data_IF_170702087030
#
_entry.id   IF_170702087030
#
_cell.length_a   1.000
_cell.length_b   1.000
_cell.length_c   1.000
_cell.angle_alpha   90.00
_cell.angle_beta   90.00
_cell.angle_gamma   90.00
#
_symmetry.space_group_name_H-M   'P 1'
#
loop_
_entity.id
_entity.type
_entity.pdbx_description
1 polymer ?
#
# COMPACT_ATOMS: atom_id res chain seq x y z
N UNK A 1 -26.25 -10.62 13.38
CA UNK A 1 -27.64 -9.69 13.37
C UNK A 1 -26.66 -8.30 12.94
N UNK A 2 -27.67 -7.83 12.00
CA UNK A 2 -27.30 -6.26 10.94
C UNK A 2 -26.13 -5.90 11.06
N UNK A 3 -25.03 -5.71 11.89
CA UNK A 3 -23.96 -5.25 11.70
C UNK A 3 -23.05 -6.16 10.76
N UNK A 4 -22.83 -7.23 11.14
CA UNK A 4 -22.39 -8.59 10.61
C UNK A 4 -22.74 -8.32 8.93
N UNK A 5 -23.91 -8.14 9.01
CA UNK A 5 -24.24 -8.06 7.38
C UNK A 5 -23.97 -6.71 6.77
N UNK A 6 -23.68 -5.85 7.23
CA UNK A 6 -23.06 -4.75 6.95
C UNK A 6 -21.42 -4.63 6.41
N UNK A 7 -20.86 -5.17 7.95
CA UNK A 7 -19.62 -5.47 7.90
C UNK A 7 -19.15 -6.84 6.60
N UNK A 8 -19.95 -7.28 6.50
CA UNK A 8 -19.22 -8.63 5.13
C UNK A 8 -19.86 -7.96 3.97
N UNK A 9 -20.71 -6.64 3.64
CA UNK A 9 -20.65 -5.99 2.63
C UNK A 9 -19.37 -4.90 2.08
N UNK A 10 -19.17 -4.57 3.05
CA UNK A 10 -17.87 -3.44 3.27
C UNK A 10 -16.80 -4.00 2.48
N UNK A 11 -16.08 -5.33 2.73
CA UNK A 11 -14.99 -5.79 1.28
C UNK A 11 -15.72 -5.44 -0.38
N UNK A 12 -16.18 -5.64 -0.47
CA UNK A 12 -17.00 -5.87 -2.00
C UNK A 12 -16.83 -4.52 -2.25
N UNK A 13 -17.44 -3.17 -1.75
CA UNK A 13 -16.88 -1.58 -1.75
C UNK A 13 -15.93 -1.80 -2.43
N UNK A 14 -14.64 -2.26 -1.71
CA UNK A 14 -13.04 -1.93 -2.36
C UNK A 14 -12.87 -2.73 -3.93
N UNK A 15 -13.51 -3.82 -3.87
CA UNK A 15 -13.45 -4.00 -5.62
C UNK A 15 -14.22 -2.96 -6.44
N UNK A 16 -15.17 -2.58 -6.45
CA UNK A 16 -15.61 -1.08 -7.53
C UNK A 16 -14.97 -0.20 -7.23
N UNK A 17 -14.53 0.37 -6.16
CA UNK A 17 -13.65 1.59 -5.92
C UNK A 17 -11.78 1.01 -6.30
N UNK A 18 -11.40 -0.44 -6.41
CA UNK A 18 -10.57 -0.22 -7.40
C UNK A 18 -10.88 -0.39 -8.67
N UNK A 19 -11.65 -0.62 -9.52
CA UNK A 19 -11.83 -0.72 -10.66
C UNK A 19 -11.52 0.79 -11.08
N UNK A 20 -12.47 1.53 -10.62
CA UNK A 20 -13.13 2.94 -10.57
C UNK A 20 -11.57 3.66 -10.68
N UNK A 21 -10.65 3.88 -9.74
CA UNK A 21 -9.11 4.09 -9.43
C UNK A 21 -8.42 3.63 -11.00
N UNK A 22 -8.89 2.62 -11.33
CA UNK A 22 -7.93 2.39 -12.72
C UNK A 22 -8.34 2.73 -13.91
N UNK A 23 -9.96 2.94 -13.95
CA UNK A 23 -10.40 3.87 -14.61
C UNK A 23 -10.05 4.89 -14.61
N UNK A 24 -10.27 5.67 -13.73
CA UNK A 24 -9.70 7.20 -13.51
C UNK A 24 -7.85 7.62 -13.99
N UNK A 25 -7.56 6.29 -13.77
CA UNK A 25 -5.72 6.55 -13.46
C UNK A 25 -6.00 6.37 -15.78
N UNK A 26 -6.34 5.49 -16.03
CA UNK A 26 -6.54 5.69 -17.24
C UNK A 26 -7.02 6.98 -17.57
N UNK A 27 -8.52 7.21 -17.55
CA UNK A 27 -8.95 8.82 -18.05
C UNK A 27 -7.59 9.81 -17.78
N UNK A 28 -7.29 9.90 -16.70
CA UNK A 28 -6.21 11.07 -16.43
C UNK A 28 -5.04 10.56 -17.32
N UNK A 29 -4.43 9.37 -18.13
CA UNK A 29 -3.63 9.57 -18.90
C UNK A 29 -3.59 9.86 -20.27
N UNK A 30 -5.33 9.70 -21.05
CA UNK A 30 -5.25 9.75 -21.94
C UNK A 30 -5.76 11.34 -22.11
N UNK A 31 -5.76 11.94 -21.68
CA UNK A 31 -6.33 13.41 -21.56
C UNK A 31 -5.30 14.45 -20.31
N UNK A 32 -4.67 13.48 -19.56
CA UNK A 32 -3.11 14.26 -19.42
C UNK A 32 -3.76 15.98 -18.76
N UNK A 33 -3.11 16.76 -19.23
CA UNK A 33 -3.74 18.00 -18.56
C UNK A 33 -5.23 18.55 -18.63
N UNK A 34 -5.97 17.69 -19.51
CA UNK A 34 -7.07 18.01 -19.89
C UNK A 34 -8.25 17.35 -19.14
N UNK A 35 -7.28 16.73 -18.35
CA UNK A 35 -8.41 15.46 -16.97
C UNK A 35 -8.97 16.91 -16.60
N UNK A 36 -10.51 16.30 -15.55
CA UNK A 36 -11.01 16.84 -14.88
C UNK A 36 -10.66 17.56 -13.66
N UNK A 37 -10.05 18.17 -12.54
CA UNK A 37 -9.44 19.05 -12.13
C UNK A 37 -9.46 18.28 -10.76
N UNK A 38 -10.67 18.14 -10.02
CA UNK A 38 -11.21 17.13 -9.22
C UNK A 38 -10.59 15.60 -9.61
N UNK A 39 -10.31 14.88 -10.46
CA UNK A 39 -9.40 13.12 -10.74
C UNK A 39 -8.14 13.85 -10.73
N UNK A 40 -7.63 14.35 -10.99
CA UNK A 40 -6.14 15.04 -10.70
C UNK A 40 -5.82 15.04 -9.81
N UNK A 41 -6.82 15.81 -8.60
CA UNK A 41 -6.26 16.43 -7.18
C UNK A 41 -6.64 14.90 -5.88
N UNK A 42 -7.77 14.12 -6.58
CA UNK A 42 -7.73 12.74 -5.99
C UNK A 42 -6.82 11.71 -6.53
N UNK A 43 -5.93 11.77 -7.74
CA UNK A 43 -4.77 10.32 -8.18
C UNK A 43 -3.64 11.52 -8.34
N UNK A 44 -3.27 12.36 -8.16
CA UNK A 44 -1.88 12.83 -8.06
C UNK A 44 -1.39 12.97 -6.46
N UNK A 45 -0.39 12.93 -6.29
CA UNK A 45 0.56 13.30 -4.97
C UNK A 45 1.73 12.92 -4.92
N UNK A 46 2.51 13.75 -4.47
CA UNK A 46 3.95 13.36 -4.16
C UNK A 46 5.03 13.57 -5.41
N UNK A 47 5.26 13.36 -6.13
CA UNK A 47 6.20 13.64 -7.39
C UNK A 47 5.27 14.24 -8.55
N UNK A 48 3.79 13.69 -8.90
CA UNK A 48 3.07 14.44 -9.38
C UNK A 48 2.32 15.33 -8.73
N UNK A 49 1.96 16.57 -8.80
CA UNK A 49 1.26 17.30 -8.06
C UNK A 49 0.20 17.80 -9.56
N UNK A 50 -1.13 18.00 -9.02
CA UNK A 50 -2.27 18.40 -10.08
C UNK A 50 -1.84 19.79 -10.61
N UNK A 51 -3.31 20.01 -11.32
CA UNK A 51 -2.82 21.31 -11.16
C UNK A 51 -3.86 22.26 -10.27
N UNK A 52 -2.59 23.41 -10.21
CA UNK A 52 -3.82 24.53 -8.96
C UNK A 52 -5.04 24.33 -9.26
N UNK A 53 -5.75 24.37 -7.76
CA UNK A 53 -7.37 24.77 -7.92
C UNK A 53 -7.42 25.41 -6.36
N UNK A 54 -7.98 26.61 -6.44
CA UNK A 54 -7.60 27.26 -4.88
C UNK A 54 -8.92 26.29 -3.98
N UNK A 55 -9.93 26.04 -4.87
CA UNK A 55 -10.88 25.54 -3.83
C UNK A 55 -10.71 23.84 -3.18
N UNK A 56 -10.04 23.04 -4.69
CA UNK A 56 -9.54 21.69 -4.18
C UNK A 56 -8.30 21.77 -3.47
N UNK A 57 -7.54 22.80 -3.27
CA UNK A 57 -6.23 22.74 -2.76
C UNK A 57 -6.69 22.44 -0.76
N UNK A 58 -7.91 23.62 -0.32
CA UNK A 58 -8.74 23.73 0.96
C UNK A 58 -8.74 22.22 1.27
N UNK A 59 -9.47 21.27 0.75
CA UNK A 59 -9.15 19.41 0.45
C UNK A 59 -8.19 18.99 0.27
N UNK A 60 -6.51 19.29 0.10
CA UNK A 60 -5.62 18.64 0.84
C UNK A 60 -5.43 18.70 1.71
N UNK A 61 -4.70 17.34 2.33
CA UNK A 61 -3.98 16.44 4.14
C UNK A 61 -2.49 16.67 3.77
N UNK A 62 -1.91 17.19 4.89
CA UNK A 62 -0.27 16.53 4.67
C UNK A 62 0.04 15.10 4.34
N UNK A 63 0.69 14.96 3.32
CA UNK A 63 0.91 13.73 3.27
C UNK A 63 2.18 12.86 4.39
N UNK A 64 2.11 13.86 5.65
CA UNK A 64 2.71 13.28 6.90
C UNK A 64 1.17 12.62 7.74
N UNK A 65 0.60 12.59 6.99
CA UNK A 65 -0.91 11.85 7.69
C UNK A 65 -1.00 10.25 7.73
N UNK A 66 -0.01 9.93 6.37
CA UNK A 66 -0.21 8.67 6.63
C UNK A 66 0.20 7.76 7.64
N UNK A 67 0.49 8.31 8.77
CA UNK A 67 0.84 7.51 9.86
C UNK A 67 -0.37 7.31 10.57
N UNK A 68 -1.76 7.88 10.54
CA UNK A 68 -2.42 8.04 10.72
C UNK A 68 -3.42 6.53 10.47
N UNK A 69 -3.15 6.33 9.43
CA UNK A 69 -3.75 4.85 8.54
C UNK A 69 -3.19 3.91 9.06
N UNK A 70 -1.95 4.11 9.83
CA UNK A 70 -1.24 3.08 10.36
C UNK A 70 -1.93 2.55 11.54
N UNK A 71 -1.43 3.80 12.55
CA UNK A 71 -2.25 3.53 14.03
C UNK A 71 -3.72 2.98 14.22
N UNK A 72 -4.22 3.62 13.25
CA UNK A 72 -5.98 3.29 13.27
C UNK A 72 -6.01 1.40 12.52
N UNK A 73 -4.93 1.04 11.39
CA UNK A 73 -4.64 -0.32 11.05
C UNK A 73 -4.37 -1.13 12.23
N UNK A 74 -3.37 -0.56 13.01
CA UNK A 74 -2.76 -1.21 14.26
C UNK A 74 -4.04 -1.52 15.77
N UNK A 75 -4.71 -0.35 15.70
CA UNK A 75 -5.63 -0.44 16.71
C UNK A 75 -6.94 -1.76 15.80
N UNK A 76 -7.04 -1.04 14.76
CA UNK A 76 -8.23 -2.12 14.12
C UNK A 76 -8.02 -3.82 14.22
N UNK A 77 -7.03 -3.98 14.03
CA UNK A 77 -6.17 -5.35 13.89
C UNK A 77 -6.11 -6.14 15.40
N UNK A 78 -5.58 -4.98 16.45
CA UNK A 78 -5.87 -5.42 17.91
C UNK A 78 -7.34 -5.95 18.26
N UNK A 79 -8.13 -4.95 18.21
CA UNK A 79 -9.80 -5.34 18.41
C UNK A 79 -9.87 -6.40 17.72
N UNK A 80 -9.76 -6.62 16.63
CA UNK A 80 -10.20 -7.82 15.67
C UNK A 80 -9.37 -9.06 15.93
N UNK A 81 -8.46 -9.20 16.65
CA UNK A 81 -7.36 -10.44 16.76
C UNK A 81 -8.04 -10.72 18.50
N UNK A 82 -8.27 -9.65 19.36
CA UNK A 82 -9.24 -9.78 20.58
C UNK A 82 -10.40 -10.39 20.63
N UNK A 83 -11.18 -10.42 19.49
CA UNK A 83 -12.55 -10.69 19.09
C UNK A 83 -12.16 -12.51 18.78
N UNK A 84 -11.21 -12.73 17.74
CA UNK A 84 -11.34 -14.15 17.66
C UNK A 84 -10.53 -14.86 18.75
N UNK A 85 -9.62 -14.13 19.61
CA UNK A 85 -9.12 -14.99 20.73
C UNK A 85 -10.16 -15.49 21.79
N UNK A 86 -10.79 -14.44 21.84
CA UNK A 86 -12.20 -14.09 23.26
C UNK A 86 -13.63 -14.46 23.04
N UNK A 87 -13.96 -13.78 21.53
CA UNK A 87 -15.96 -14.03 21.73
C UNK A 87 -16.07 -14.58 20.68
N UNK A 88 -14.80 -15.56 19.65
CA UNK A 88 -15.63 -15.97 18.59
C UNK A 88 -15.76 -17.38 18.22
N UNK A 89 -15.14 -18.05 18.97
CA UNK A 89 -15.15 -19.17 18.91
C UNK A 89 -14.62 -20.45 20.08
N UNK A 90 -15.75 -21.46 19.90
CA UNK A 90 -15.03 -22.56 21.05
C UNK A 90 -14.07 -23.25 20.60
N UNK A 91 -13.32 -22.80 19.38
CA UNK A 91 -12.14 -23.36 18.36
C UNK A 91 -11.51 -22.64 18.43
N UNK A 92 -10.28 -22.38 18.25
CA UNK A 92 -9.12 -20.88 17.65
C UNK A 92 -8.82 -21.41 16.43
N UNK A 93 -9.31 -20.52 15.24
CA UNK A 93 -8.97 -20.55 14.04
C UNK A 93 -7.04 -20.49 13.81
N UNK A 94 -6.27 -21.51 14.19
CA UNK A 94 -4.86 -20.80 13.78
C UNK A 94 -4.45 -20.01 13.14
N UNK A 95 -4.98 -20.56 11.72
CA UNK A 95 -4.66 -19.99 10.75
C UNK A 95 -5.24 -18.71 10.46
N UNK A 96 -6.29 -17.57 10.90
CA UNK A 96 -6.86 -16.64 10.60
C UNK A 96 -5.81 -15.94 11.94
N UNK A 97 -5.57 -16.62 13.07
CA UNK A 97 -4.95 -15.72 14.20
C UNK A 97 -3.49 -15.27 13.72
N UNK A 98 -2.60 -16.26 12.97
CA UNK A 98 -1.54 -16.52 12.46
C UNK A 98 -1.36 -15.36 11.61
N UNK A 99 -2.14 -14.88 10.57
CA UNK A 99 -2.63 -14.27 9.94
C UNK A 99 -2.78 -12.33 9.92
N UNK A 100 -3.47 -13.30 10.93
CA UNK A 100 -4.06 -11.56 11.76
C UNK A 100 -2.82 -11.06 12.97
N UNK A 101 -2.11 -11.94 13.18
CA UNK A 101 -0.09 -11.67 14.18
C UNK A 101 0.44 -11.08 12.72
N UNK A 102 0.68 -11.80 12.13
CA UNK A 102 1.41 -11.06 10.79
C UNK A 102 1.21 -9.66 10.28
N UNK A 103 -0.28 -9.89 10.16
CA UNK A 103 -0.91 -8.17 9.56
C UNK A 103 -0.56 -7.20 10.21
N UNK A 104 -0.51 -7.57 12.26
CA UNK A 104 -0.40 -6.65 13.09
C UNK A 104 1.51 -6.09 12.98
N UNK A 105 2.28 -6.97 13.03
CA UNK A 105 3.69 -6.93 12.21
C UNK A 105 3.55 -5.89 11.41
N UNK A 106 2.97 -6.31 10.07
CA UNK A 106 3.08 -5.45 9.12
C UNK A 106 2.60 -3.92 9.35
N UNK A 107 1.33 -3.89 9.80
CA UNK A 107 0.91 -2.23 9.93
C UNK A 107 1.56 -1.49 11.39
N UNK A 108 2.60 -2.16 12.13
CA UNK A 108 3.14 -1.61 13.03
C UNK A 108 4.77 -1.06 12.66
N UNK A 109 5.49 -2.16 11.77
CA UNK A 109 6.45 -2.28 11.06
C UNK A 109 6.10 -0.46 9.97
N UNK A 110 5.12 -0.54 9.33
CA UNK A 110 4.96 0.19 8.55
C UNK A 110 4.58 2.05 9.11
N UNK A 111 4.27 2.02 10.39
CA UNK A 111 4.01 3.02 11.65
C UNK A 111 5.27 3.75 11.66
N UNK A 112 6.64 2.05 12.05
CA UNK A 112 7.76 2.97 12.19
C UNK A 112 8.50 3.34 11.32
N UNK A 113 8.21 2.92 9.90
CA UNK A 113 8.85 3.31 8.69
C UNK A 113 8.43 4.53 8.33
N UNK A 114 7.29 5.06 8.78
CA UNK A 114 6.50 6.90 8.65
C UNK A 114 6.97 7.44 9.38
N UNK A 115 7.28 7.11 10.70
CA UNK A 115 7.57 8.25 11.67
C UNK A 115 9.15 8.47 11.58
N UNK A 116 9.94 7.40 11.60
CA UNK A 116 11.64 7.15 11.68
C UNK A 116 12.40 7.09 11.06
N UNK A 117 11.38 6.30 9.88
CA UNK A 117 12.64 6.38 8.26
C UNK A 117 12.30 7.70 7.25
N UNK A 118 11.04 7.57 6.86
CA UNK A 118 10.01 8.37 5.71
C UNK A 118 10.21 9.68 6.15
N UNK A 119 11.60 10.78 4.94
CA UNK A 119 11.59 11.70 5.23
C UNK A 119 10.57 12.48 4.21
N UNK A 120 9.81 13.28 4.81
CA UNK A 120 8.62 13.80 4.46
C UNK A 120 8.81 15.29 3.85
N UNK A 121 8.61 15.62 2.57
CA UNK A 121 8.43 16.94 1.98
C UNK A 121 6.84 17.24 2.79
N UNK A 122 7.14 18.55 1.80
CA UNK A 122 5.35 19.45 1.96
C UNK A 122 4.46 18.99 0.99
N UNK A 123 4.63 18.24 0.47
CA UNK A 123 3.49 17.32 -0.56
C UNK A 123 2.37 17.26 0.30
N UNK A 124 1.22 16.95 -0.32
CA UNK A 124 0.06 16.95 0.34
C UNK A 124 -0.83 15.74 -0.69
N UNK A 125 -2.09 15.55 0.09
CA UNK A 125 -2.59 14.02 -0.62
C UNK A 125 -4.19 14.86 -0.86
N UNK A 126 -5.07 14.26 -1.65
CA UNK A 126 -6.72 14.67 -1.27
C UNK A 126 -6.78 14.03 -0.05
N UNK A 127 -8.05 14.69 0.52
CA UNK A 127 -8.47 14.53 1.88
C UNK A 127 -9.67 13.28 1.34
N UNK A 128 -10.60 13.15 0.19
CA UNK A 128 -10.74 11.84 -0.16
C UNK A 128 -9.97 10.24 -0.35
N UNK A 129 -8.57 10.86 -0.64
CA UNK A 129 -7.70 9.51 -0.28
C UNK A 129 -7.15 9.20 0.73
N UNK A 130 -7.07 10.33 1.72
CA UNK A 130 -7.40 10.02 3.07
C UNK A 130 -8.18 9.22 3.78
N UNK A 131 -9.28 9.77 3.66
CA UNK A 131 -11.01 8.95 4.47
C UNK A 131 -11.10 7.80 3.51
N UNK A 132 -10.24 7.25 2.44
CA UNK A 132 -10.70 6.03 1.68
C UNK A 132 -9.74 4.79 2.38
N UNK A 133 -8.14 6.01 2.75
CA UNK A 133 -7.52 5.09 3.62
C UNK A 133 -7.57 4.53 5.03
N UNK A 134 -7.88 5.28 5.74
CA UNK A 134 -9.35 5.55 7.05
C UNK A 134 -9.63 4.24 7.07
N UNK A 135 -10.62 3.86 5.54
CA UNK A 135 -11.53 2.81 5.99
C UNK A 135 -10.98 1.73 5.53
N UNK A 136 -10.04 1.87 4.72
CA UNK A 136 -9.51 0.37 4.58
C UNK A 136 -8.77 -0.01 5.30
N UNK A 137 -7.96 0.60 6.67
CA UNK A 137 -7.29 -0.09 7.62
C UNK A 137 -8.50 -0.49 8.68
N UNK A 138 -9.45 -0.05 8.24
CA UNK A 138 -10.13 -0.63 9.41
C UNK A 138 -11.16 -2.30 8.49
N UNK A 139 -11.02 -1.82 7.41
CA UNK A 139 -11.70 -2.95 6.53
C UNK A 139 -11.14 -4.24 6.66
N UNK A 140 -10.11 -3.52 6.34
CA UNK A 140 -8.90 -5.35 6.07
C UNK A 140 -8.86 -6.14 7.10
N UNK A 141 -8.71 -6.09 8.36
CA UNK A 141 -8.76 -7.27 10.06
C UNK A 141 -9.93 -7.27 9.83
N UNK A 142 -11.08 -7.04 9.44
CA UNK A 142 -12.39 -7.05 9.53
C UNK A 142 -12.79 -8.09 8.50
N UNK A 143 -11.98 -7.58 7.11
CA UNK A 143 -12.01 -9.09 5.82
C UNK A 143 -11.40 -9.93 6.34
N UNK A 144 -10.14 -10.22 6.72
CA UNK A 144 -9.48 -11.02 7.40
C UNK A 144 -10.36 -12.61 8.56
N UNK A 145 -11.21 -11.48 9.33
CA UNK A 145 -12.08 -12.66 10.71
C UNK A 145 -13.28 -13.35 9.41
N UNK A 146 -13.90 -12.05 8.98
CA UNK A 146 -15.07 -12.48 7.91
C UNK A 146 -14.70 -13.62 7.15
N UNK A 147 -13.12 -14.04 6.43
CA UNK A 147 -12.51 -15.06 5.59
C UNK A 147 -12.32 -16.29 6.27
N UNK A 148 -12.95 -16.53 7.60
CA UNK A 148 -12.64 -17.50 8.72
C UNK A 148 -13.73 -18.68 8.17
N UNK A 149 -14.52 -18.59 8.01
CA UNK A 149 -15.81 -19.54 7.50
C UNK A 149 -14.64 -20.81 6.10
N UNK A 150 -14.02 -20.35 5.32
CA UNK A 150 -13.47 -20.63 4.04
C UNK A 150 -11.99 -20.65 4.51
N UNK A 151 -11.58 -20.53 5.54
CA UNK A 151 -9.61 -20.62 5.80
C UNK A 151 -9.76 -22.13 5.81
N UNK A 152 -8.54 -22.52 5.10
CA UNK A 152 -7.80 -23.61 5.65
C UNK A 152 -7.36 -24.03 6.74
N UNK A 153 -7.53 -25.15 7.30
CA UNK A 153 -6.52 -25.52 8.04
C UNK A 153 -5.18 -25.79 8.24
N UNK A 154 -4.30 -24.97 8.59
CA UNK A 154 -2.82 -25.13 8.18
C UNK A 154 -2.49 -25.87 9.60
N UNK A 155 -1.45 -26.54 9.24
CA UNK A 155 -0.55 -27.19 10.49
C UNK A 155 0.66 -26.53 10.65
N UNK A 156 1.09 -26.42 12.09
CA UNK A 156 1.72 -25.53 12.86
C UNK A 156 3.27 -25.39 12.01
N UNK A 157 3.48 -26.54 11.17
CA UNK A 157 5.04 -26.36 10.27
C UNK A 157 4.96 -25.48 9.15
N UNK A 158 3.74 -25.59 8.77
CA UNK A 158 3.19 -24.58 7.37
C UNK A 158 2.95 -22.61 7.99
N UNK A 159 2.51 -22.87 8.94
CA UNK A 159 2.05 -21.30 10.24
C UNK A 159 3.18 -21.03 9.90
N UNK A 160 4.83 -22.05 10.43
CA UNK A 160 6.13 -21.49 10.38
C UNK A 160 6.46 -20.80 9.08
N UNK A 161 6.59 -21.99 8.18
CA UNK A 161 7.29 -21.80 6.84
C UNK A 161 6.30 -20.53 6.60
N UNK A 162 5.27 -19.96 6.73
CA UNK A 162 4.48 -18.88 6.23
C UNK A 162 4.79 -17.23 6.70
N UNK A 163 4.91 -17.49 8.15
CA UNK A 163 5.63 -16.54 9.31
C UNK A 163 6.80 -16.19 8.51
N UNK A 164 7.74 -16.55 8.33
CA UNK A 164 9.02 -16.61 7.85
C UNK A 164 9.17 -16.09 6.39
N UNK A 165 8.74 -16.33 5.49
CA UNK A 165 8.40 -16.25 4.32
C UNK A 165 7.76 -14.67 4.34
N UNK A 166 6.81 -14.30 4.87
CA UNK A 166 6.47 -12.92 5.31
C UNK A 166 7.10 -12.12 5.84
N UNK A 167 7.72 -12.77 6.84
CA UNK A 167 8.86 -11.69 7.71
C UNK A 167 10.00 -11.01 6.29
N UNK A 168 10.45 -12.39 5.32
CA UNK A 168 11.39 -11.87 4.48
C UNK A 168 11.14 -10.54 3.81
N UNK A 169 9.74 -11.17 3.35
CA UNK A 169 8.75 -9.89 1.83
C UNK A 169 9.10 -8.71 2.92
N UNK A 170 8.29 -8.21 4.24
CA UNK A 170 8.48 -7.37 4.74
C UNK A 170 9.67 -6.61 5.53
N UNK A 171 11.06 -7.64 5.64
CA UNK A 171 12.56 -7.03 5.94
C UNK A 171 12.99 -6.70 4.47
N UNK A 172 12.32 -7.17 3.20
CA UNK A 172 13.19 -6.62 1.89
C UNK A 172 12.06 -5.06 1.88
N UNK A 173 10.78 -5.01 2.17
CA UNK A 173 10.50 -3.92 1.66
C UNK A 173 10.47 -2.71 2.50
N UNK A 174 11.28 -2.71 3.69
CA UNK A 174 12.17 -2.09 4.47
C UNK A 174 13.21 -1.28 4.14
N UNK A 175 13.35 -2.51 3.56
CA UNK A 175 15.41 -2.03 2.91
C UNK A 175 15.21 -1.26 1.61
N UNK A 176 13.93 -1.26 0.78
CA UNK A 176 13.51 -0.42 -0.50
C UNK A 176 13.38 1.28 0.47
N UNK A 177 12.22 1.30 1.14
CA UNK A 177 11.83 2.31 2.05
C UNK A 177 13.25 3.05 3.04
N UNK A 178 13.98 2.63 3.20
CA UNK A 178 15.52 2.86 4.02
C UNK A 178 16.62 3.58 2.51
N UNK A 179 16.27 2.50 1.74
CA UNK A 179 17.51 3.45 0.42
C UNK A 179 16.43 4.69 -0.52
N UNK A 180 14.82 4.69 -0.38
CA UNK A 180 14.59 5.95 -0.59
C UNK A 180 14.61 6.88 0.14
N UNK A 181 14.83 6.83 1.85
CA UNK A 181 14.78 7.97 2.79
C UNK A 181 16.08 8.40 2.51
N UNK A 182 17.07 7.44 2.19
CA UNK A 182 18.78 7.85 2.00
C UNK A 182 18.86 8.84 0.76
N UNK A 183 18.00 8.66 -0.07
CA UNK A 183 18.27 10.00 -1.32
C UNK A 183 17.56 11.26 -0.86
N UNK A 184 17.26 11.42 -0.07
CA UNK A 184 16.39 12.50 0.74
C UNK A 184 17.35 13.03 1.79
N UNK A 185 17.83 12.32 2.39
CA UNK A 185 19.00 13.05 3.91
C UNK A 185 20.43 13.27 3.53
N UNK A 186 20.30 13.36 1.92
CA UNK A 186 21.46 13.01 1.24
C UNK A 186 22.07 14.93 1.54
N UNK A 187 22.59 15.64 2.39
CA UNK A 187 23.81 16.08 2.55
C UNK A 187 24.56 15.89 1.23
N UNK A 188 25.20 16.90 0.85
CA UNK A 188 26.48 16.48 0.08
C UNK A 188 27.60 16.27 1.02
N UNK A 189 28.54 15.23 1.52
CA UNK A 189 29.04 15.45 2.66
C UNK A 189 30.59 15.95 2.10
N UNK A 190 30.83 16.50 0.53
CA UNK A 190 31.84 16.76 -0.18
C UNK A 190 31.57 18.06 -0.77
N UNK A 191 30.65 18.79 -0.54
CA UNK A 191 30.05 20.14 -1.03
C UNK A 191 29.63 20.91 -0.36
N UNK A 192 29.44 22.18 0.45
CA UNK A 192 28.44 23.50 1.05
C UNK A 192 27.49 23.41 -0.09
N UNK A 193 27.45 22.93 -0.86
CA UNK A 193 26.25 23.06 -2.18
C UNK A 193 24.95 22.36 -1.89
N UNK A 194 24.43 23.40 -1.45
CA UNK A 194 22.53 23.12 -1.67
C UNK A 194 22.31 22.51 -2.53
N UNK A 195 21.84 20.99 -2.59
CA UNK A 195 21.28 20.32 -3.84
C UNK A 195 20.10 20.97 -4.55
N UNK A 196 21.10 20.86 -6.14
CA UNK A 196 19.90 21.52 -7.10
C UNK A 196 18.35 21.14 -7.81
N UNK A 197 18.77 19.29 -6.97
CA UNK A 197 17.13 19.00 -7.54
C UNK A 197 16.35 18.16 -6.44
N UNK A 198 15.23 17.95 -6.44
CA UNK A 198 14.57 17.65 -5.75
C UNK A 198 14.29 16.13 -5.46
N UNK A 199 14.22 15.76 -6.17
CA UNK A 199 14.40 14.28 -6.17
C UNK A 199 15.67 13.52 -7.34
N UNK A 200 16.32 12.34 -6.44
CA UNK A 200 17.20 11.61 -7.36
C UNK A 200 16.93 10.05 -7.36
N UNK A 201 17.10 9.35 -8.20
CA UNK A 201 16.89 8.25 -8.95
C UNK A 201 17.12 7.08 -7.92
N UNK A 202 16.69 6.12 -7.40
CA UNK A 202 17.15 4.95 -6.98
C UNK A 202 18.05 3.81 -7.02
N UNK A 203 19.10 3.66 -6.98
CA UNK A 203 19.96 2.60 -7.60
C UNK A 203 20.26 1.23 -7.00
N UNK A 204 21.36 0.60 -6.98
CA UNK A 204 21.24 -1.05 -6.91
C UNK A 204 19.96 -1.86 -6.15
N UNK A 205 20.85 -2.80 -5.75
CA UNK A 205 19.47 -3.89 -5.17
C UNK A 205 18.40 -3.69 -5.86
N UNK A 206 17.29 -4.56 -5.76
CA UNK A 206 15.44 -4.26 -6.35
C UNK A 206 15.78 -3.09 -7.43
N UNK A 207 15.74 -2.17 -7.22
CA UNK A 207 15.99 -0.69 -7.97
C UNK A 207 16.64 -0.97 -9.00
N UNK A 208 17.98 -2.40 -9.35
CA UNK A 208 18.50 -2.22 -10.18
C UNK A 208 17.71 -2.82 -11.61
N UNK A 209 16.49 -3.79 -10.87
CA UNK A 209 15.43 -4.63 -12.14
C UNK A 209 14.48 -3.70 -12.33
N UNK A 210 14.15 -2.91 -10.90
CA UNK A 210 12.07 -2.15 -11.54
C UNK A 210 12.62 -1.27 -11.09
N UNK A 211 11.65 -0.14 -11.44
CA UNK A 211 11.41 1.52 -11.02
C UNK A 211 10.22 1.55 -9.57
N UNK A 212 9.82 0.27 -9.09
CA UNK A 212 8.67 0.47 -7.80
C UNK A 212 8.97 -0.40 -7.11
N UNK A 213 10.13 -1.31 -6.57
CA UNK A 213 9.45 -2.52 -6.02
C UNK A 213 8.97 -2.90 -4.91
N UNK A 214 8.75 -1.79 -3.88
CA UNK A 214 7.71 -1.70 -3.22
C UNK A 214 6.37 -1.80 -2.72
N UNK A 215 6.12 -1.49 -4.07
CA UNK A 215 4.66 -1.98 -4.66
C UNK A 215 4.66 -2.96 -4.76
N UNK A 216 5.54 -3.57 -5.65
CA UNK A 216 5.27 -5.11 -5.91
C UNK A 216 5.65 -6.19 -4.94
N UNK A 217 6.25 -5.45 -3.92
CA UNK A 217 6.39 -6.47 -2.39
C UNK A 217 4.89 -6.07 -1.91
N UNK A 218 4.47 -4.81 -1.78
CA UNK A 218 3.04 -5.52 -1.14
C UNK A 218 2.23 -6.12 -1.77
N UNK A 219 2.33 -6.10 -2.85
CA UNK A 219 1.12 -6.73 -3.83
C UNK A 219 1.47 -7.94 -3.08
N UNK A 220 2.72 -8.49 -3.09
CA UNK A 220 3.35 -10.10 -2.52
C UNK A 220 3.00 -10.63 -1.41
N UNK A 221 3.06 -9.11 -0.34
CA UNK A 221 2.61 -9.58 0.73
C UNK A 221 0.93 -10.29 1.01
N UNK A 222 0.17 -9.18 0.65
CA UNK A 222 -1.40 -9.29 0.25
C UNK A 222 -1.29 -10.51 -0.62
N UNK A 223 -0.65 -10.99 -1.45
CA UNK A 223 -1.05 -12.45 -2.20
C UNK A 223 -1.11 -13.70 -1.42
N UNK A 224 0.40 -13.49 -0.24
CA UNK A 224 0.76 -14.76 0.40
C UNK A 224 -0.36 -14.66 1.43
N UNK A 225 -0.96 -13.74 1.94
CA UNK A 225 -1.77 -13.64 2.82
C UNK A 225 -3.36 -14.35 2.26
N UNK A 226 -3.55 -14.03 1.40
CA UNK A 226 -4.46 -14.81 0.74
C UNK A 226 -4.32 -16.37 0.18
N UNK A 227 -3.46 -16.41 -0.49
CA UNK A 227 -3.06 -18.00 -0.82
C UNK A 227 -3.06 -19.09 0.92
N UNK A 228 -2.37 -18.32 1.82
CA UNK A 228 -2.40 -18.59 2.68
C UNK A 228 -3.70 -18.73 3.73
N UNK A 229 -4.07 -18.33 3.65
CA UNK A 229 -5.79 -17.91 3.82
C UNK A 229 -6.66 -19.56 3.22
N UNK A 230 -6.81 -19.03 2.13
CA UNK A 230 -7.68 -20.05 0.85
C UNK A 230 -7.28 -19.44 -0.55
N UNK A 231 -7.37 -20.10 -1.43
CA UNK A 231 -7.43 -19.74 -3.07
C UNK A 231 -8.68 -19.12 -3.24
N UNK A 232 -9.67 -19.24 -2.87
CA UNK A 232 -11.14 -19.48 -3.58
C UNK A 232 -11.52 -17.72 -2.72
N UNK A 233 -12.38 -17.59 -3.66
CA UNK A 233 -12.70 -15.99 -3.56
C UNK A 233 -13.37 -15.92 -2.49
N UNK A 234 -12.96 -14.76 -1.07
CA UNK A 234 -13.40 -14.77 0.16
C UNK A 234 -13.53 -13.26 0.11
N UNK A 235 -13.86 -12.72 1.48
CA UNK A 235 -13.94 -11.15 1.37
C UNK A 235 -12.82 -10.82 1.65
N UNK A 236 -11.52 -11.32 1.82
CA UNK A 236 -10.18 -10.87 1.85
C UNK A 236 -9.87 -10.17 0.36
N UNK A 237 -10.39 -10.84 -0.31
CA UNK A 237 -10.15 -11.56 -1.84
C UNK A 237 -10.44 -9.86 -2.66
N UNK A 238 -11.26 -9.25 -2.03
CA UNK A 238 -11.87 -8.07 -2.34
C UNK A 238 -10.91 -7.05 -2.12
N UNK A 239 -10.53 -6.58 -0.79
CA UNK A 239 -9.30 -6.10 -0.41
C UNK A 239 -7.72 -6.48 -0.93
N UNK A 240 -7.53 -7.47 -1.18
CA UNK A 240 -6.34 -8.04 -2.40
C UNK A 240 -6.78 -7.24 -3.66
N UNK A 241 -7.43 -7.63 -3.99
CA UNK A 241 -8.18 -7.05 -5.73
C UNK A 241 -8.06 -5.18 -5.63
N UNK A 242 -8.50 -4.72 -4.28
CA UNK A 242 -7.99 -3.33 -4.40
C UNK A 242 -6.63 -2.90 -4.38
N UNK A 243 -5.90 -3.99 -3.48
CA UNK A 243 -4.60 -3.47 -3.27
C UNK A 243 -3.62 -3.35 -4.47
N UNK A 244 -3.96 -4.81 -5.34
CA UNK A 244 -3.58 -4.55 -6.81
C UNK A 244 -3.83 -3.79 -7.53
N UNK A 245 -4.76 -3.33 -7.73
CA UNK A 245 -5.48 -2.34 -8.56
C UNK A 245 -4.52 -1.05 -8.25
N UNK A 246 -4.87 -0.41 -6.65
CA UNK A 246 -3.93 1.12 -6.32
C UNK A 246 -2.53 0.65 -6.73
N UNK A 247 -1.82 -0.33 -6.24
CA UNK A 247 -0.48 -0.44 -6.77
C UNK A 247 -0.04 -0.78 -8.11
N UNK A 248 -1.02 -1.03 -8.72
CA UNK A 248 -0.26 -1.05 -10.29
C UNK A 248 -0.60 0.71 -11.18
N UNK A 249 -1.58 1.19 -10.61
CA UNK A 249 -1.98 2.84 -10.77
C UNK A 249 -0.75 3.51 -10.23
N UNK A 250 -0.18 3.07 -8.79
CA UNK A 250 1.13 4.19 -8.32
C UNK A 250 2.41 3.94 -9.40
N UNK A 251 2.59 2.19 -9.73
CA UNK A 251 3.52 1.53 -10.21
C UNK A 251 3.65 2.44 -11.33
N UNK A 252 2.65 2.48 -12.42
CA UNK A 252 2.32 3.14 -13.83
C UNK A 252 2.57 4.47 -13.84
N UNK A 253 2.03 5.33 -12.87
CA UNK A 253 1.97 6.83 -12.65
C UNK A 253 3.75 6.94 -12.47
N UNK A 254 4.21 6.31 -11.46
CA UNK A 254 5.61 6.85 -10.95
C UNK A 254 6.49 6.51 -11.97
N UNK A 255 6.53 5.44 -12.48
CA UNK A 255 6.79 5.10 -13.66
C UNK A 255 7.41 5.82 -15.02
N UNK A 256 6.08 6.38 -15.29
CA UNK A 256 6.33 7.38 -15.93
C UNK A 256 6.65 8.88 -16.04
N UNK A 257 6.51 9.20 -14.54
CA UNK A 257 7.54 10.39 -14.09
C UNK A 257 8.39 9.76 -14.23
N UNK A 258 9.13 9.12 -13.96
CA UNK A 258 10.51 8.69 -14.12
C UNK A 258 11.03 8.17 -15.44
N UNK A 259 10.26 7.74 -16.42
CA UNK A 259 10.77 7.99 -17.63
C UNK A 259 10.68 9.52 -18.55
N UNK A 260 9.83 10.62 -17.88
CA UNK A 260 9.95 11.85 -17.68
C UNK A 260 11.04 12.66 -17.96
N UNK A 261 11.33 12.19 -16.18
CA UNK A 261 12.76 13.05 -15.90
C UNK A 261 13.95 12.13 -15.83
N UNK A 262 14.39 11.07 -15.83
CA UNK A 262 15.21 10.53 -15.93
C UNK A 262 15.32 9.17 -16.81
N UNK A 263 14.90 10.05 -18.12
CA UNK A 263 15.07 8.48 -19.43
C UNK A 263 15.66 7.65 -19.30
N UNK A 264 16.81 7.91 -19.38
CA UNK A 264 18.34 7.11 -19.63
C UNK A 264 18.42 5.96 -18.17
N UNK A 265 17.61 6.77 -16.73
CA UNK A 265 17.86 5.76 -15.59
C UNK A 265 16.38 4.41 -15.92
N UNK A 266 15.07 5.13 -16.20
CA UNK A 266 14.08 4.13 -16.96
C UNK A 266 14.15 3.43 -18.09
N UNK A 267 14.78 3.75 -18.64
CA UNK A 267 15.21 2.92 -19.76
C UNK A 267 15.85 1.68 -19.65
N UNK A 268 16.77 1.34 -18.56
CA UNK A 268 17.27 -0.26 -17.88
C UNK A 268 16.18 -0.84 -17.40
N UNK A 269 15.39 -0.44 -16.75
CA UNK A 269 14.15 -0.79 -15.08
C UNK A 269 12.65 -1.39 -15.92
N UNK A 270 12.53 -2.34 -15.70
CA UNK A 270 10.93 -2.74 -15.59
C UNK A 270 10.19 -1.95 -15.20
N UNK A 271 8.59 -1.76 -15.62
CA UNK A 271 7.60 -1.20 -14.87
C UNK A 271 6.79 -2.37 -13.84
N UNK A 272 7.62 -3.25 -14.37
CA UNK A 272 6.67 -5.02 -13.11
C UNK A 272 7.05 -5.61 -12.98
N UNK A 273 7.43 -6.03 -14.25
CA UNK A 273 8.03 -7.81 -14.50
C UNK A 273 10.05 -7.59 -15.31
N UNK A 274 10.77 -7.58 -14.58
CA UNK A 274 12.18 -7.57 -15.28
C UNK A 274 11.58 -8.40 -16.96
N UNK A 275 12.33 -7.82 -17.67
CA UNK A 275 12.32 -8.60 -19.02
C UNK A 275 10.98 -8.99 -19.65
N UNK A 276 9.86 -8.77 -19.23
CA UNK A 276 8.83 -8.59 -19.63
C UNK A 276 8.08 -7.33 -19.83
N UNK A 277 7.83 -6.55 -18.64
CA UNK A 277 7.51 -5.15 -19.16
C UNK A 277 7.90 -4.33 -17.88
#
# INVERSE_FOLDING_TARGET
>A
TIFVNILSRLPRIFSGLGIAGVLLAIFNHLYGSYSPLFIQHFLLFGKSDPQYCEYLEYLRVPKRWFKYFYMIGIFSTFCILLVELFMLSSVLNKTIISVLIIYLVHVSRRLYECEYVSVFSNSQMSFMHFLMGIVYYIVTPSSILLSQSNAAERSYLTIGLFSVHMLILQYLQNLVFRQLAALRSGKNKNTDKLSEKKYYPPEGSMFYWVSCPHYILEISIYLSCQLFITPKWIPFSHILFFTICNQLCCIWLNHNWYKNNFPEWASKRAMLIPYVW
#
